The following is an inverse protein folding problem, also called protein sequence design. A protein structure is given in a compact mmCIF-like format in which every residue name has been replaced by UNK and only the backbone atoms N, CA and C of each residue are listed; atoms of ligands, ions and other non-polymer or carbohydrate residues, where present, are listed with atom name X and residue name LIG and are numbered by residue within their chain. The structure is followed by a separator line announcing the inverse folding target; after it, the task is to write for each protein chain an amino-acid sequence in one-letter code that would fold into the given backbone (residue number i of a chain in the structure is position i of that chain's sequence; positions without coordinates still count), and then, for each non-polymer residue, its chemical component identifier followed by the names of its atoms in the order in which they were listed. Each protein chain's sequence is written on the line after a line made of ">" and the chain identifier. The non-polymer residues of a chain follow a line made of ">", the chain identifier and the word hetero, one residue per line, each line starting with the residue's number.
data_IF_607542930164
#
_entry.id   IF_607542930164
#
_cell.length_a   1.000
_cell.length_b   1.000
_cell.length_c   1.000
_cell.angle_alpha   90.00
_cell.angle_beta   90.00
_cell.angle_gamma   90.00
#
_symmetry.space_group_name_H-M   'P 1'
#
loop_
_entity.id
_entity.type
_entity.pdbx_description
1 polymer ?
#
# COMPACT_ATOMS: atom_id res chain seq x y z
N UNK A 1 -17.29 -16.28 -12.50
CA UNK A 1 -16.34 -15.73 -10.81
C UNK A 1 -15.85 -14.39 -10.53
N UNK A 2 -15.90 -14.38 -9.01
CA UNK A 2 -15.66 -13.41 -8.41
C UNK A 2 -14.05 -12.48 -8.50
N UNK A 3 -14.54 -11.38 -8.86
CA UNK A 3 -12.77 -10.92 -8.45
C UNK A 3 -13.11 -9.88 -7.24
N UNK A 4 -12.05 -10.18 -6.59
CA UNK A 4 -11.67 -9.12 -5.23
C UNK A 4 -10.97 -8.27 -5.43
N UNK A 5 -11.54 -6.47 -5.45
CA UNK A 5 -10.91 -5.28 -5.40
C UNK A 5 -10.52 -4.79 -4.15
N UNK A 6 -9.15 -5.06 -3.63
CA UNK A 6 -8.77 -4.00 -2.33
C UNK A 6 -7.81 -3.29 -2.83
N UNK A 7 -8.47 -2.68 -4.17
CA UNK A 7 -7.43 -1.02 -4.47
C UNK A 7 -7.71 -0.08 -3.37
N UNK A 8 -6.99 0.62 -3.21
CA UNK A 8 -6.66 1.70 -1.87
C UNK A 8 -8.13 3.03 -3.15
N UNK A 9 -8.76 4.09 -1.98
CA UNK A 9 -10.05 4.53 -2.43
C UNK A 9 -9.03 5.60 -3.02
N UNK A 10 -9.11 6.13 -4.37
CA UNK A 10 -8.46 7.33 -4.49
C UNK A 10 -9.10 9.20 -4.06
N UNK A 11 -10.09 9.19 -3.96
CA UNK A 11 -11.10 10.30 -3.59
C UNK A 11 -10.29 10.89 -2.82
N UNK A 12 -9.75 10.82 -1.59
CA UNK A 12 -9.11 11.50 -0.79
C UNK A 12 -7.95 11.94 -1.41
N UNK A 13 -7.28 11.04 -1.24
CA UNK A 13 -5.52 10.93 -2.12
C UNK A 13 -5.17 12.05 -3.24
N UNK A 14 -6.54 11.94 -4.05
CA UNK A 14 -6.15 12.78 -5.49
C UNK A 14 -5.99 14.15 -4.75
N UNK A 15 -6.62 14.63 -3.72
CA UNK A 15 -6.77 15.75 -3.31
C UNK A 15 -5.65 16.77 -2.61
N UNK A 16 -4.43 15.47 -2.05
CA UNK A 16 -3.34 15.71 -1.60
C UNK A 16 -2.32 16.89 -2.81
N UNK A 17 -2.19 16.52 -3.93
CA UNK A 17 -1.28 16.92 -4.69
C UNK A 17 -1.47 18.20 -4.71
N UNK A 18 -0.29 19.17 -4.66
CA UNK A 18 -0.27 20.53 -4.51
C UNK A 18 -0.42 21.19 -2.58
N UNK A 19 -0.71 20.63 -1.87
CA UNK A 19 -0.37 20.52 -0.61
C UNK A 19 0.80 20.14 0.13
N UNK A 20 0.97 20.62 1.23
CA UNK A 20 2.25 20.87 1.70
C UNK A 20 2.31 19.40 2.82
N UNK A 21 2.94 18.20 2.56
CA UNK A 21 3.08 17.31 3.64
C UNK A 21 3.96 17.98 4.67
N UNK A 22 3.86 18.28 5.90
CA UNK A 22 4.44 18.43 7.26
C UNK A 22 5.02 17.44 7.54
N UNK A 23 4.72 16.42 7.61
CA UNK A 23 5.16 15.37 8.53
C UNK A 23 4.49 14.25 8.50
N UNK A 24 5.51 12.93 8.88
CA UNK A 24 4.86 11.52 9.28
C UNK A 24 5.45 11.11 11.10
N UNK A 25 4.38 10.20 11.52
CA UNK A 25 4.79 9.88 12.64
C UNK A 25 4.06 8.50 12.47
N UNK A 26 5.13 7.42 13.44
CA UNK A 26 4.93 6.16 12.90
C UNK A 26 5.69 5.44 14.63
N UNK A 27 5.58 4.47 15.06
CA UNK A 27 6.03 3.57 15.95
C UNK A 27 7.56 3.26 15.62
N UNK A 28 7.73 3.23 14.62
CA UNK A 28 9.37 2.26 13.50
C UNK A 28 9.35 2.20 12.36
N UNK A 29 10.51 1.86 11.79
CA UNK A 29 10.72 2.02 10.18
C UNK A 29 9.03 0.83 9.35
N UNK A 30 9.05 -0.32 9.92
CA UNK A 30 7.79 -0.95 9.63
C UNK A 30 6.56 -0.63 10.64
N UNK A 31 5.94 0.18 10.46
CA UNK A 31 4.94 0.45 11.23
C UNK A 31 3.12 -0.34 10.65
N UNK A 32 2.31 -0.21 11.44
CA UNK A 32 1.25 -1.16 10.78
C UNK A 32 -0.10 0.02 10.79
N UNK A 33 0.11 1.62 10.92
CA UNK A 33 -0.19 2.64 11.21
C UNK A 33 0.82 3.91 10.90
N UNK A 34 0.17 4.82 10.23
CA UNK A 34 1.56 5.82 9.67
C UNK A 34 0.50 7.65 10.29
N UNK A 35 0.18 7.66 10.69
CA UNK A 35 0.16 9.35 10.98
C UNK A 35 0.72 10.64 9.89
N UNK A 36 0.08 10.85 9.15
CA UNK A 36 0.79 11.95 8.02
C UNK A 36 -0.14 13.40 8.38
N UNK A 37 0.66 14.89 8.36
CA UNK A 37 0.11 15.34 8.43
C UNK A 37 0.16 16.34 7.03
N UNK A 38 -0.79 16.91 6.69
CA UNK A 38 -1.17 17.64 5.14
C UNK A 38 -1.51 18.52 5.32
N UNK A 39 -0.96 20.00 4.97
CA UNK A 39 -1.42 21.15 5.57
C UNK A 39 -1.80 21.44 6.95
N UNK A 40 -3.30 21.67 7.52
CA UNK A 40 -3.82 21.92 8.65
C UNK A 40 -4.66 20.40 9.14
N UNK A 41 -4.82 19.68 8.23
CA UNK A 41 -5.48 18.00 8.74
C UNK A 41 -3.97 17.06 8.53
N UNK A 42 -4.30 15.99 10.05
CA UNK A 42 -3.72 15.08 9.92
C UNK A 42 -4.34 13.78 9.65
N UNK A 43 -4.23 12.72 9.23
CA UNK A 43 -4.71 11.56 8.53
C UNK A 43 -3.88 10.50 8.98
N UNK A 44 -4.42 9.19 9.08
CA UNK A 44 -4.02 8.03 9.53
C UNK A 44 -4.29 6.87 8.33
N UNK A 45 -2.98 6.89 7.90
CA UNK A 45 -3.29 5.29 7.20
C UNK A 45 -2.71 4.20 7.90
N UNK A 46 -3.52 3.11 7.64
CA UNK A 46 -3.57 1.86 8.29
C UNK A 46 -3.58 1.02 6.97
N UNK A 47 -2.61 -0.02 7.36
CA UNK A 47 -2.92 -1.25 6.43
C UNK A 47 -3.66 -2.72 7.43
N UNK A 48 -4.26 -2.93 7.04
CA UNK A 48 -5.57 -3.49 8.09
C UNK A 48 -5.94 -4.79 7.18
N UNK A 49 -5.87 -6.00 8.24
CA UNK A 49 -6.51 -7.14 7.61
C UNK A 49 -8.18 -7.17 7.30
N UNK A 50 -8.54 -7.79 6.30
CA UNK A 50 -9.66 -7.71 6.08
C UNK A 50 -9.91 -9.16 5.22
N UNK A 51 -10.82 -9.74 6.12
CA UNK A 51 -11.90 -11.29 5.86
C UNK A 51 -12.20 -11.43 4.95
N UNK A 52 -12.66 -12.62 3.61
CA UNK A 52 -12.87 -12.89 2.58
C UNK A 52 -13.41 -14.02 2.35
N UNK A 53 -14.83 -14.44 1.78
CA UNK A 53 -14.94 -15.80 1.74
C UNK A 53 -14.43 -15.56 -0.02
N UNK A 54 -13.94 -16.68 -0.14
CA UNK A 54 -13.06 -17.16 -1.49
C UNK A 54 -13.02 -18.50 -1.13
N UNK A 55 -14.09 -19.08 -2.27
CA UNK A 55 -14.91 -20.36 -2.37
C UNK A 55 -14.84 -21.30 -1.07
N UNK A 56 -15.32 -20.64 -0.02
CA UNK A 56 -15.87 -21.01 1.06
C UNK A 56 -14.51 -21.50 2.27
N UNK A 57 -13.53 -20.65 1.51
CA UNK A 57 -12.17 -20.76 2.34
C UNK A 57 -12.14 -19.45 3.01
N UNK A 58 -11.43 -19.34 4.27
CA UNK A 58 -11.36 -18.10 5.01
C UNK A 58 -10.16 -17.57 4.33
N UNK A 59 -9.67 -16.38 4.18
CA UNK A 59 -8.76 -15.63 3.42
C UNK A 59 -8.50 -14.27 4.28
N UNK A 60 -7.65 -14.44 4.44
CA UNK A 60 -7.00 -12.94 4.86
C UNK A 60 -6.40 -12.25 3.81
N UNK A 61 -6.39 -11.03 3.76
CA UNK A 61 -5.95 -9.78 2.78
C UNK A 61 -5.64 -8.89 3.73
N UNK A 62 -4.98 -7.93 2.98
CA UNK A 62 -4.16 -6.55 4.26
C UNK A 62 -4.95 -5.31 2.73
N UNK A 63 -5.44 -4.28 3.63
CA UNK A 63 -6.29 -3.36 2.82
C UNK A 63 -5.44 -1.66 3.29
N UNK A 64 -5.10 -1.46 2.60
CA UNK A 64 -4.80 0.32 2.89
C UNK A 64 -5.91 1.02 3.33
N UNK A 65 -6.34 2.00 4.83
CA UNK A 65 -7.68 2.77 4.47
C UNK A 65 -6.83 4.11 4.58
N UNK A 66 -7.33 5.13 4.46
CA UNK A 66 -6.78 6.82 4.73
C UNK A 66 -7.91 7.38 5.92
N UNK A 67 -8.18 7.59 7.05
CA UNK A 67 -9.24 8.03 7.73
C UNK A 67 -8.25 9.59 7.90
N UNK A 68 -9.37 10.76 8.21
CA UNK A 68 -9.15 11.88 8.42
C UNK A 68 -8.72 12.03 10.25
N UNK A 69 -8.20 12.23 10.55
CA UNK A 69 -8.10 12.25 12.61
C UNK A 69 -7.70 13.47 13.07
N UNK A 70 -8.65 13.60 14.22
CA UNK A 70 -8.95 14.70 15.20
C UNK A 70 -7.39 14.13 16.34
N UNK A 71 -6.09 15.10 16.14
CA UNK A 71 -5.25 14.75 16.73
C UNK A 71 -4.36 13.52 16.74
N UNK A 72 -3.73 12.98 17.28
CA UNK A 72 -2.80 11.51 17.29
C UNK A 72 -3.45 9.99 17.39
N UNK A 73 -3.22 9.30 16.48
CA UNK A 73 -3.29 8.00 16.63
C UNK A 73 -2.93 7.45 17.66
N UNK A 74 -1.90 7.44 17.94
CA UNK A 74 -0.78 6.73 18.72
C UNK A 74 -0.75 7.40 19.84
N UNK A 75 -0.83 6.49 21.03
CA UNK A 75 -0.76 7.33 22.45
C UNK A 75 0.87 7.32 22.76
N UNK A 76 1.96 6.60 22.12
CA UNK A 76 3.25 6.93 22.54
C UNK A 76 3.97 7.22 20.68
N UNK A 77 4.31 7.92 20.36
CA UNK A 77 5.06 8.42 19.35
C UNK A 77 6.53 8.44 19.34
N UNK A 78 6.92 7.03 18.77
CA UNK A 78 8.64 6.57 18.76
C UNK A 78 9.20 7.65 17.79
N UNK A 79 8.61 7.45 16.64
CA UNK A 79 9.15 8.52 15.69
C UNK A 79 8.08 9.25 14.71
N UNK A 80 9.09 10.41 15.03
CA UNK A 80 8.29 11.90 14.36
C UNK A 80 9.49 12.07 13.37
N UNK A 81 9.11 12.44 11.68
CA UNK A 81 9.52 12.98 11.06
C UNK A 81 9.03 14.00 10.00
N UNK A 82 9.99 14.99 10.42
CA UNK A 82 9.96 16.47 9.49
C UNK A 82 9.49 16.33 7.97
N UNK A 83 9.04 16.76 7.54
CA UNK A 83 9.07 16.30 5.55
C UNK A 83 8.90 17.63 5.42
N UNK A 84 7.97 18.89 5.52
CA UNK A 84 7.60 20.36 5.18
C UNK A 84 8.30 20.62 3.23
N UNK A 85 7.19 19.35 3.02
CA UNK A 85 7.33 19.80 0.95
C UNK A 85 5.89 19.78 0.17
N UNK A 86 5.97 19.98 -1.13
CA UNK A 86 4.66 20.01 -1.60
C UNK A 86 5.02 18.85 -2.37
N UNK A 87 3.49 18.25 -2.37
CA UNK A 87 3.43 17.36 -3.27
C UNK A 87 3.32 17.53 -3.98
N UNK A 88 4.18 16.87 -4.90
CA UNK A 88 4.01 17.38 -6.89
C UNK A 88 2.97 16.21 -7.60
N UNK A 89 2.98 14.90 -6.85
CA UNK A 89 2.86 13.77 -7.80
C UNK A 89 2.24 12.91 -6.65
N UNK A 90 1.17 11.89 -6.47
CA UNK A 90 1.15 10.45 -6.19
C UNK A 90 0.73 9.31 -6.72
N UNK A 91 1.68 8.62 -6.56
CA UNK A 91 1.28 7.28 -7.40
C UNK A 91 0.95 6.04 -6.25
N UNK A 92 0.13 5.57 -7.18
CA UNK A 92 -0.67 3.81 -6.79
C UNK A 92 -0.22 3.07 -7.23
N UNK A 93 0.66 1.89 -6.86
CA UNK A 93 1.14 0.69 -7.11
C UNK A 93 0.31 -0.30 -7.16
N UNK A 94 -0.31 -0.84 -7.97
CA UNK A 94 -1.72 -1.83 -7.74
C UNK A 94 -0.54 -2.78 -8.74
N UNK A 95 -1.29 -4.07 -8.10
CA UNK A 95 -0.91 -5.19 -8.53
C UNK A 95 -2.36 -6.20 -8.50
N UNK A 96 -2.57 -7.18 -9.71
CA UNK A 96 -3.58 -7.59 -10.05
C UNK A 96 -2.85 -9.26 -9.87
N UNK A 97 -3.19 -10.37 -9.24
CA UNK A 97 -3.12 -11.52 -8.32
C UNK A 97 -4.25 -12.30 -9.43
N UNK A 98 -3.28 -13.42 -9.76
CA UNK A 98 -4.05 -14.77 -10.16
C UNK A 98 -3.97 -15.83 -10.15
N UNK A 99 -4.07 -16.55 -9.69
CA UNK A 99 -4.15 -17.98 -9.86
C UNK A 99 -4.48 -18.83 -10.45
N UNK A 100 -3.98 -20.01 -11.55
CA UNK A 100 -4.51 -20.99 -12.35
C UNK A 100 -4.52 -21.75 -11.29
N UNK A 101 -5.48 -23.27 -11.45
CA UNK A 101 -5.36 -24.89 -11.19
C UNK A 101 -5.89 -25.06 -11.74
N UNK A 102 -5.13 -26.52 -11.96
CA UNK A 102 -5.78 -27.13 -13.51
C UNK A 102 -7.19 -26.60 -14.49
N UNK A 103 -6.30 -25.73 -15.28
CA UNK A 103 -7.13 -24.98 -16.37
C UNK A 103 -8.26 -24.00 -15.46
N UNK A 104 -8.34 -23.84 -14.37
CA UNK A 104 -9.47 -23.11 -13.95
C UNK A 104 -8.80 -21.89 -12.88
N UNK A 105 -9.40 -20.51 -13.21
CA UNK A 105 -8.70 -19.75 -12.10
C UNK A 105 -9.36 -20.00 -10.74
N UNK A 106 -8.63 -19.98 -10.09
CA UNK A 106 -8.84 -20.53 -8.87
C UNK A 106 -8.89 -19.09 -7.81
N UNK A 107 -7.71 -17.88 -8.39
CA UNK A 107 -7.68 -16.69 -7.49
C UNK A 107 -7.73 -15.57 -8.21
N UNK A 108 -8.18 -14.39 -8.44
CA UNK A 108 -8.51 -13.06 -8.61
C UNK A 108 -8.48 -12.02 -7.85
N UNK A 109 -7.60 -10.98 -7.59
CA UNK A 109 -7.45 -10.11 -6.54
C UNK A 109 -6.73 -8.72 -7.22
N UNK A 110 -6.99 -7.29 -7.00
CA UNK A 110 -6.65 -6.46 -6.84
C UNK A 110 -6.21 -5.85 -5.56
N UNK A 111 -4.87 -5.46 -5.52
CA UNK A 111 -4.64 -5.55 -4.40
C UNK A 111 -3.98 -3.87 -4.35
N UNK A 112 -3.77 -2.81 -3.42
CA UNK A 112 -2.51 -1.42 -3.49
C UNK A 112 -1.06 -2.22 -2.66
N UNK A 113 -0.41 -2.05 -3.66
CA UNK A 113 1.40 -2.74 -2.79
C UNK A 113 1.97 -1.17 -2.48
N UNK A 114 1.77 -0.19 -2.52
CA UNK A 114 2.59 0.83 -2.67
C UNK A 114 1.61 2.27 -2.83
N UNK A 115 1.95 3.40 -2.14
CA UNK A 115 1.33 4.84 -1.89
C UNK A 115 3.14 5.67 -2.13
N UNK A 116 3.02 6.21 -3.54
CA UNK A 116 4.37 7.28 -3.48
C UNK A 116 3.81 8.94 -3.76
N UNK A 117 3.97 9.28 -2.68
CA UNK A 117 4.42 10.61 -2.44
C UNK A 117 5.80 11.12 -3.57
N UNK A 118 5.51 11.96 -4.62
CA UNK A 118 6.63 12.76 -5.12
C UNK A 118 6.35 14.18 -4.62
N UNK A 119 7.83 14.39 -3.55
CA UNK A 119 7.74 15.93 -3.21
C UNK A 119 9.10 16.18 -3.88
N UNK A 120 9.48 17.34 -3.73
CA UNK A 120 10.15 18.27 -4.57
C UNK A 120 11.28 17.90 -4.21
N UNK A 121 12.15 17.26 -3.73
CA UNK A 121 13.40 16.86 -3.61
C UNK A 121 13.98 15.27 -3.65
N UNK A 122 12.78 14.33 -3.13
CA UNK A 122 12.85 12.74 -2.57
C UNK A 122 11.48 12.90 -3.15
N UNK A 123 11.09 10.99 -3.32
CA UNK A 123 9.79 10.57 -3.03
C UNK A 123 9.90 10.08 -1.69
N UNK A 124 8.42 9.62 -1.22
CA UNK A 124 8.45 8.65 0.20
C UNK A 124 7.37 8.14 -0.13
N UNK A 125 7.13 6.52 0.40
CA UNK A 125 6.86 5.91 -0.32
C UNK A 125 6.31 4.90 0.84
N UNK A 126 4.86 4.56 1.22
CA UNK A 126 4.69 3.46 2.24
C UNK A 126 4.22 2.54 1.25
N UNK A 127 4.93 1.38 1.88
CA UNK A 127 4.89 0.26 1.10
C UNK A 127 4.65 -1.15 1.77
N UNK A 128 3.35 -2.05 1.33
CA UNK A 128 3.09 -3.26 2.11
C UNK A 128 4.93 -3.90 2.22
N UNK A 129 5.01 -4.13 3.38
CA UNK A 129 6.29 -5.36 3.30
C UNK A 129 5.80 -6.76 2.87
N UNK A 130 6.73 -7.22 2.33
CA UNK A 130 6.79 -8.28 1.72
C UNK A 130 5.90 -8.82 0.56
N UNK A 131 4.36 -9.10 0.90
CA UNK A 131 2.91 -9.19 0.11
C UNK A 131 1.72 -8.96 1.10
N UNK A 132 0.61 -9.20 0.39
CA UNK A 132 -0.15 -8.72 0.29
C UNK A 132 -0.66 -9.00 1.59
N UNK A 133 -0.24 -10.10 2.61
CA UNK A 133 -0.56 -11.06 3.46
C UNK A 133 -0.17 -9.95 4.79
N UNK A 134 0.76 -9.26 4.81
CA UNK A 134 1.62 -8.46 5.77
C UNK A 134 0.54 -6.90 6.27
N UNK A 135 0.27 -7.07 7.55
CA UNK A 135 0.01 -5.31 8.05
C UNK A 135 1.08 -4.34 8.10
N UNK A 136 2.23 -4.71 7.77
CA UNK A 136 3.01 -4.07 8.00
C UNK A 136 3.84 -3.08 6.64
N UNK A 137 4.00 -1.72 7.09
CA UNK A 137 4.00 -0.83 6.16
C UNK A 137 5.44 -0.18 6.66
N UNK A 138 6.58 -0.78 5.38
CA UNK A 138 7.57 -0.10 5.56
C UNK A 138 7.81 1.09 4.77
N UNK A 139 8.51 2.08 5.44
CA UNK A 139 8.46 3.53 4.68
C UNK A 139 9.85 3.68 4.09
N UNK A 140 9.61 4.01 2.58
CA UNK A 140 11.06 4.16 2.08
C UNK A 140 11.24 5.90 1.78
N UNK A 141 12.30 6.32 1.63
CA UNK A 141 12.66 7.41 1.66
C UNK A 141 13.70 7.53 0.51
N UNK A 142 13.67 8.25 -0.90
CA UNK A 142 14.59 8.34 -1.62
C UNK A 142 14.25 8.93 -2.84
N UNK A 143 14.64 8.43 -4.28
CA UNK A 143 14.37 8.97 -5.73
C UNK A 143 14.34 7.65 -6.41
N UNK A 144 13.50 7.38 -7.42
CA UNK A 144 13.43 6.40 -8.48
C UNK A 144 12.39 5.25 -7.54
N UNK A 145 11.80 5.23 -6.39
CA UNK A 145 11.42 4.34 -5.69
C UNK A 145 10.78 3.49 -6.36
N UNK A 146 9.54 3.57 -7.15
CA UNK A 146 8.91 2.75 -8.50
C UNK A 146 9.45 1.61 -8.60
N UNK A 147 11.08 1.62 -8.74
CA UNK A 147 11.99 1.02 -9.71
C UNK A 147 12.67 0.55 -8.64
N UNK A 148 12.22 0.45 -7.40
CA UNK A 148 12.68 -0.35 -5.99
C UNK A 148 11.98 -1.49 -5.94
N UNK A 149 10.51 -1.11 -5.98
CA UNK A 149 9.69 -1.83 -5.09
C UNK A 149 9.41 -3.16 -6.04
N UNK A 150 9.74 -4.02 -5.62
CA UNK A 150 9.67 -5.54 -5.93
C UNK A 150 7.86 -5.71 -6.21
N UNK A 151 8.12 -6.59 -7.62
CA UNK A 151 6.48 -7.43 -7.90
C UNK A 151 6.32 -8.45 -6.91
N UNK A 152 5.46 -8.94 -6.32
CA UNK A 152 4.68 -10.11 -5.99
C UNK A 152 5.05 -11.33 -6.38
N UNK A 153 4.93 -11.07 -8.01
CA UNK A 153 5.68 -12.27 -8.45
C UNK A 153 6.91 -13.03 -7.98
N UNK A 154 8.03 -12.05 -7.61
CA UNK A 154 8.84 -12.66 -7.41
C UNK A 154 9.39 -13.02 -5.85
N UNK A 155 8.55 -12.98 -4.89
CA UNK A 155 7.97 -13.37 -3.92
C UNK A 155 7.17 -14.81 -3.37
N UNK A 156 6.20 -14.83 -4.50
CA UNK A 156 5.37 -15.95 -4.49
C UNK A 156 6.05 -16.92 -5.42
N UNK A 157 7.47 -16.75 -6.46
CA UNK A 157 7.81 -17.56 -6.63
C UNK A 157 8.83 -18.33 -6.13
N UNK A 158 9.26 -17.77 -5.04
CA UNK A 158 9.74 -18.22 -3.54
C UNK A 158 9.18 -19.29 -2.63
N UNK A 159 7.87 -19.10 -2.29
CA UNK A 159 6.56 -19.32 -1.67
C UNK A 159 5.85 -20.30 -2.11
N UNK A 160 5.58 -20.55 -3.52
CA UNK A 160 4.69 -21.39 -4.22
C UNK A 160 5.22 -22.61 -4.51
N UNK A 161 4.88 -23.97 -4.12
CA UNK A 161 5.10 -25.16 -5.17
C UNK A 161 4.65 -25.05 -6.85
N UNK A 162 5.26 -25.15 -7.14
CA UNK A 162 4.50 -24.78 -8.80
C UNK A 162 3.61 -26.02 -9.31
N UNK A 163 3.67 -27.13 -8.21
CA UNK A 163 2.93 -28.08 -8.23
C UNK A 163 1.04 -27.21 -8.32
N UNK A 164 1.20 -26.49 -7.64
CA UNK A 164 0.07 -26.22 -6.70
C UNK A 164 -1.07 -25.26 -8.39
N UNK A 165 -0.14 -24.70 -9.10
CA UNK A 165 -1.03 -23.64 -9.94
C UNK A 165 0.22 -22.39 -10.37
N UNK A 166 -0.11 -21.99 -11.41
CA UNK A 166 0.29 -20.48 -12.26
C UNK A 166 -0.17 -19.87 -11.52
N UNK A 167 0.60 -18.67 -11.39
CA UNK A 167 0.17 -17.40 -9.91
C UNK A 167 0.95 -16.45 -11.47
N UNK A 168 0.00 -15.17 -11.71
CA UNK A 168 0.62 -13.92 -12.50
C UNK A 168 0.37 -13.02 -11.49
N UNK A 169 0.99 -12.26 -11.80
CA UNK A 169 1.18 -10.48 -11.20
C UNK A 169 1.21 -9.45 -12.24
N UNK A 170 0.55 -9.07 -12.32
CA UNK A 170 0.56 -7.55 -13.10
C UNK A 170 0.13 -6.33 -12.39
N UNK A 171 0.94 -5.57 -12.99
CA UNK A 171 1.14 -3.91 -11.94
C UNK A 171 0.92 -3.26 -13.21
N UNK A 172 -0.07 -2.08 -12.33
CA UNK A 172 -1.13 -0.54 -12.63
C UNK A 172 -0.23 0.35 -11.99
N UNK A 173 -0.01 1.16 -12.77
CA UNK A 173 0.27 2.63 -12.07
C UNK A 173 -0.53 3.73 -12.39
N UNK A 174 -1.35 4.32 -11.19
CA UNK A 174 -2.25 4.98 -11.34
C UNK A 174 -1.46 6.20 -10.72
N UNK A 175 -1.30 7.55 -11.45
CA UNK A 175 -0.58 9.01 -10.75
C UNK A 175 -1.49 9.88 -10.64
N UNK A 176 -1.63 10.85 -9.78
CA UNK A 176 -2.47 12.14 -10.13
C UNK A 176 -1.46 13.39 -9.99
N UNK A 177 -1.61 13.79 -10.37
CA UNK A 177 -0.98 15.20 -10.88
C UNK A 177 -1.71 16.63 -10.84
#
# INVERSE_FOLDING_TARGET
>A
MRTYDFRFDTKLIQSFVGLQMISYKCTDSMAEMVDIQIGDDAYCLTNEYEEYDYFSLENENTVYRLSKINGNSFENVQMMKSVDQIISKVLLVNEHITLEKNESLSYDMWNTKAIIFDLHDYELCFLKKDCWLSEKIEILKGKDLLNQIRCDQSILDDFIDMKDGIVEVNREIVAFR
#
